data_IF_656086661727
#
_entry.id   IF_656086661727
#
_cell.length_a   1.000
_cell.length_b   1.000
_cell.length_c   1.000
_cell.angle_alpha   90.00
_cell.angle_beta   90.00
_cell.angle_gamma   90.00
#
_symmetry.space_group_name_H-M   'P 1'
#
loop_
_entity.id
_entity.type
_entity.pdbx_description
1 polymer ?
#
# COMPACT_ATOMS: atom_id res chain seq x y z
N UNK A 1 -19.48 0.49 7.63
CA UNK A 1 -18.41 1.00 7.06
C UNK A 1 -17.47 -0.53 7.62
N UNK A 2 -16.93 -0.88 6.74
CA UNK A 2 -16.61 -2.62 7.35
C UNK A 2 -15.13 -2.59 7.93
N UNK A 3 -14.80 -1.61 8.26
CA UNK A 3 -13.13 -1.50 9.20
C UNK A 3 -12.13 -1.86 8.08
N UNK A 4 -11.88 -1.52 7.07
CA UNK A 4 -10.67 -1.93 6.13
C UNK A 4 -10.02 -0.43 5.97
N UNK A 5 -8.58 -0.85 6.54
CA UNK A 5 -7.54 0.33 6.23
C UNK A 5 -7.30 0.44 4.83
N UNK A 6 -7.30 1.95 4.66
CA UNK A 6 -7.02 2.30 2.88
C UNK A 6 -5.44 2.32 2.22
N UNK A 7 -4.70 1.87 1.86
CA UNK A 7 -3.72 2.43 1.13
C UNK A 7 -4.08 3.41 0.00
N UNK A 8 -3.35 4.56 -0.37
CA UNK A 8 -3.50 5.13 -1.50
C UNK A 8 -2.57 6.31 -2.03
N UNK A 9 -2.36 6.69 -2.96
CA UNK A 9 -0.76 7.50 -3.29
C UNK A 9 -1.54 8.77 -3.88
N UNK A 10 -1.14 9.57 -4.13
CA UNK A 10 -1.36 10.90 -4.72
C UNK A 10 -2.58 11.90 -4.94
N UNK A 11 -3.21 11.64 -5.78
CA UNK A 11 -4.59 12.39 -5.66
C UNK A 11 -6.39 11.36 -5.57
N UNK A 12 -5.97 10.35 -5.68
CA UNK A 12 -6.85 9.41 -5.22
C UNK A 12 -6.57 9.30 -3.47
N UNK A 13 -5.60 8.87 -2.82
CA UNK A 13 -5.59 9.66 -1.91
C UNK A 13 -6.29 10.82 -1.41
N UNK A 14 -6.12 11.55 -2.23
CA UNK A 14 -6.82 13.13 -2.11
C UNK A 14 -8.40 13.33 -1.79
N UNK A 15 -8.94 12.19 -2.77
CA UNK A 15 -10.32 12.25 -3.47
C UNK A 15 -11.21 11.61 -2.24
N UNK A 16 -10.61 10.09 -1.97
CA UNK A 16 -11.09 9.35 -0.47
C UNK A 16 -10.92 10.51 0.78
N UNK A 17 -9.85 10.95 1.39
CA UNK A 17 -9.53 11.96 2.37
C UNK A 17 -10.59 13.35 2.23
N UNK A 18 -10.52 13.89 1.24
CA UNK A 18 -11.99 14.78 0.41
C UNK A 18 -13.49 13.97 1.14
N UNK A 19 -13.91 12.77 1.13
CA UNK A 19 -14.99 12.08 1.08
C UNK A 19 -15.14 11.85 2.91
N UNK A 20 -14.12 12.45 3.68
CA UNK A 20 -14.26 12.05 4.94
C UNK A 20 -13.98 10.45 5.90
N UNK A 21 -13.59 9.66 4.40
CA UNK A 21 -12.95 8.28 5.21
C UNK A 21 -11.28 8.44 5.25
N UNK A 22 -11.02 7.82 6.35
CA UNK A 22 -9.37 7.68 6.59
C UNK A 22 -9.00 6.99 5.63
N UNK A 23 -7.42 7.72 5.14
CA UNK A 23 -6.11 7.18 4.31
C UNK A 23 -5.50 6.94 4.66
N UNK A 24 -4.18 5.72 4.51
CA UNK A 24 -2.58 5.94 4.44
C UNK A 24 -2.29 6.42 3.44
N UNK A 25 -1.19 7.45 3.54
CA UNK A 25 -1.00 7.50 2.51
C UNK A 25 0.43 6.28 2.18
N UNK A 26 0.92 6.23 0.89
CA UNK A 26 2.08 4.86 0.24
C UNK A 26 3.32 5.34 0.71
N UNK A 27 3.60 7.14 0.75
CA UNK A 27 4.56 7.38 1.62
C UNK A 27 4.96 7.36 3.18
N UNK A 28 3.89 7.88 4.02
CA UNK A 28 3.97 7.14 5.26
C UNK A 28 4.20 5.60 5.55
N UNK A 29 3.72 4.95 4.69
CA UNK A 29 4.07 3.61 4.59
C UNK A 29 5.52 2.89 4.40
N UNK A 30 5.99 3.55 3.18
CA UNK A 30 6.75 3.35 3.03
C UNK A 30 8.03 4.33 3.66
N UNK A 31 7.95 5.44 3.69
CA UNK A 31 8.76 6.37 4.55
C UNK A 31 9.57 6.91 2.48
N UNK A 32 9.24 6.45 1.90
CA UNK A 32 9.82 7.37 1.06
C UNK A 32 9.27 8.18 0.50
N UNK A 33 9.99 9.34 -0.53
CA UNK A 33 8.83 11.05 -0.99
C UNK A 33 8.86 10.59 -1.78
N UNK A 34 7.82 10.97 -2.87
CA UNK A 34 7.24 11.23 -3.76
C UNK A 34 8.80 11.72 -5.28
N UNK A 35 9.18 10.87 -5.98
CA UNK A 35 9.95 11.78 -6.82
C UNK A 35 9.92 10.84 -8.28
N UNK A 36 10.80 11.60 -9.15
CA UNK A 36 10.35 11.32 -10.69
C UNK A 36 9.49 11.49 -11.40
N UNK A 37 8.79 12.44 -10.81
CA UNK A 37 7.31 12.54 -11.41
C UNK A 37 6.30 11.73 -10.68
N UNK A 38 6.22 10.90 -9.80
CA UNK A 38 5.66 9.83 -9.15
C UNK A 38 5.99 8.15 -9.84
N UNK A 39 6.90 8.17 -10.82
CA UNK A 39 7.30 6.98 -11.77
C UNK A 39 7.40 5.90 -10.44
N UNK A 40 7.89 6.12 -9.49
CA UNK A 40 8.71 4.77 -8.74
C UNK A 40 7.96 4.62 -6.78
N UNK A 41 6.73 5.74 -7.21
CA UNK A 41 6.26 5.96 -6.00
C UNK A 41 5.56 4.43 -5.25
N UNK A 42 5.34 3.15 -5.33
CA UNK A 42 4.66 2.63 -5.29
C UNK A 42 5.55 1.02 -5.38
N UNK A 43 6.68 1.04 -6.27
CA UNK A 43 7.85 0.12 -6.13
C UNK A 43 8.76 0.33 -5.42
N UNK A 44 8.72 -0.19 -3.94
CA UNK A 44 8.82 -0.45 -2.74
C UNK A 44 8.78 -1.74 -2.14
N UNK A 45 9.70 -2.61 -1.42
CA UNK A 45 9.51 -3.56 -0.87
C UNK A 45 8.21 -3.84 -0.30
N UNK A 46 8.03 -2.56 1.05
CA UNK A 46 7.03 -2.43 1.57
C UNK A 46 5.37 -2.62 1.06
N UNK A 47 5.46 -2.43 -0.30
CA UNK A 47 4.01 -2.21 -0.92
C UNK A 47 4.16 -3.48 -1.90
N UNK A 48 5.55 -4.23 -2.14
CA UNK A 48 5.56 -5.23 -3.16
C UNK A 48 5.56 -6.74 -2.16
N UNK A 49 5.89 -6.48 -1.01
CA UNK A 49 5.98 -7.81 0.11
C UNK A 49 4.78 -7.93 0.46
N UNK A 50 3.61 -6.94 1.18
CA UNK A 50 2.63 -7.06 1.48
C UNK A 50 1.52 -7.90 0.18
N UNK A 51 1.76 -7.82 -1.14
CA UNK A 51 1.06 -7.64 -2.35
C UNK A 51 1.54 -9.47 -2.61
N UNK A 52 2.54 -9.68 -2.74
CA UNK A 52 3.36 -11.01 -3.16
C UNK A 52 3.73 -12.37 -2.38
N UNK A 53 3.73 -12.11 -0.88
CA UNK A 53 3.96 -12.89 0.03
C UNK A 53 2.76 -14.01 0.36
N UNK A 54 3.11 -15.40 -0.56
CA UNK A 54 2.29 -16.55 0.12
C UNK A 54 1.79 -16.50 1.50
N UNK A 55 0.84 -16.58 1.44
CA UNK A 55 0.20 -16.59 3.23
C UNK A 55 -0.19 -17.91 3.33
N UNK A 56 -0.01 -18.78 2.73
CA UNK A 56 -0.06 -20.15 2.87
C UNK A 56 1.15 -20.52 3.61
N UNK A 57 2.30 -19.87 3.59
CA UNK A 57 3.71 -20.49 4.27
C UNK A 57 3.90 -19.66 5.50
N UNK A 58 4.01 -20.47 6.49
CA UNK A 58 4.51 -19.80 7.72
C UNK A 58 6.20 -18.76 7.66
N UNK A 59 6.64 -19.40 6.61
CA UNK A 59 7.81 -18.37 6.28
C UNK A 59 7.69 -17.11 5.93
N UNK A 60 7.11 -16.67 5.17
CA UNK A 60 6.58 -15.98 4.66
C UNK A 60 5.65 -14.90 5.39
N UNK A 61 4.81 -15.22 6.18
CA UNK A 61 4.30 -14.72 7.30
C UNK A 61 5.25 -14.14 8.22
N UNK A 62 6.60 -14.86 8.94
CA UNK A 62 7.09 -14.59 9.51
C UNK A 62 7.60 -13.63 9.08
N UNK A 63 8.31 -13.55 7.32
CA UNK A 63 9.47 -12.69 7.35
C UNK A 63 8.96 -11.38 7.15
N UNK A 64 7.27 -10.83 6.85
CA UNK A 64 6.35 -10.14 6.87
C UNK A 64 6.68 -9.43 8.46
N UNK A 65 6.38 -9.74 9.27
CA UNK A 65 6.18 -9.53 10.79
C UNK A 65 7.63 -8.73 11.40
N UNK A 66 8.40 -9.60 10.47
CA UNK A 66 10.21 -9.50 10.45
C UNK A 66 10.15 -7.74 10.24
N UNK A 67 9.54 -7.75 8.93
CA UNK A 67 9.86 -6.60 8.15
C UNK A 67 8.93 -5.50 8.51
N UNK A 68 8.06 -5.75 9.68
CA UNK A 68 7.02 -4.92 9.72
C UNK A 68 5.96 -4.49 8.68
N UNK A 69 5.77 -5.62 7.85
CA UNK A 69 4.95 -5.22 6.51
C UNK A 69 3.50 -6.05 6.74
N UNK A 70 2.21 -5.38 6.83
CA UNK A 70 0.65 -6.02 6.87
C UNK A 70 0.97 -6.71 5.42
N UNK A 71 0.38 -8.02 5.04
CA UNK A 71 -0.46 -8.16 3.56
C UNK A 71 -1.05 -7.49 3.00
N UNK A 72 -1.37 -6.98 1.91
CA UNK A 72 -3.19 -7.07 1.48
C UNK A 72 -3.55 -7.53 0.83
N UNK A 73 -5.08 -7.89 1.32
CA UNK A 73 -6.28 -8.39 0.80
C UNK A 73 -6.96 -8.14 -0.40
N UNK A 74 -6.82 -6.83 -0.59
CA UNK A 74 -7.49 -6.08 -1.93
C UNK A 74 -6.52 -5.15 -2.61
N UNK A 75 -6.39 -4.96 -3.76
CA UNK A 75 -5.44 -3.77 -4.54
C UNK A 75 -6.61 -3.90 -5.72
N UNK A 76 -6.79 -2.42 -5.77
CA UNK A 76 -7.80 -1.66 -6.77
C UNK A 76 -6.66 -0.90 -7.25
N UNK A 77 -6.47 -1.32 -8.70
CA UNK A 77 -5.80 -0.37 -9.72
C UNK A 77 -6.78 -0.28 -11.01
N UNK A 78 -6.54 0.85 -11.29
CA UNK A 78 -6.72 1.34 -12.94
C UNK A 78 -5.29 1.58 -14.01
N UNK A 79 -5.28 1.54 -14.97
CA UNK A 79 -3.80 1.91 -15.52
C UNK A 79 -4.50 3.46 -16.48
N UNK A 80 -3.70 4.24 -16.89
CA UNK A 80 -4.05 5.37 -17.60
C UNK A 80 -4.43 4.41 -19.41
N UNK A 81 -5.32 5.24 -19.72
CA UNK A 81 -5.45 4.72 -20.96
C UNK A 81 -4.99 4.40 -22.17
#
# INVERSE_FOLDING_TARGET
EAGVELVSTGSTAGRIAAAGVPVTKVEELTGFPECLDGRVKTLHPKVHAGILADLRLDSHRQQLDELGVAPFDLVVVNLYP
#
